data_IF_747314129648
#
_entry.id   IF_747314129648
#
_cell.length_a   1.000
_cell.length_b   1.000
_cell.length_c   1.000
_cell.angle_alpha   90.00
_cell.angle_beta   90.00
_cell.angle_gamma   90.00
#
_symmetry.space_group_name_H-M   'P 1'
#
loop_
_entity.id
_entity.type
_entity.pdbx_description
1 polymer ?
#
# COMPACT_ATOMS: atom_id res chain seq x y z
N UNK A 1 -20.71 56.15 -28.74
CA UNK A 1 -21.03 54.66 -28.65
C UNK A 1 -19.95 54.21 -28.57
N UNK A 2 -19.27 53.54 -27.58
CA UNK A 2 -18.03 52.87 -27.64
C UNK A 2 -17.68 51.53 -28.40
N UNK A 3 -16.44 51.91 -29.37
CA UNK A 3 -16.36 51.09 -30.47
C UNK A 3 -15.52 50.00 -29.33
N UNK A 4 -15.75 48.48 -29.04
CA UNK A 4 -15.27 47.53 -28.56
C UNK A 4 -14.06 46.73 -29.52
N UNK A 5 -13.23 47.39 -29.27
CA UNK A 5 -11.59 46.69 -30.27
C UNK A 5 -11.58 44.74 -29.57
N UNK A 6 -12.87 44.47 -30.75
CA UNK A 6 -12.23 42.89 -30.52
C UNK A 6 -10.80 42.69 -31.25
N UNK A 7 -9.30 42.54 -30.70
CA UNK A 7 -8.47 42.24 -31.11
C UNK A 7 -8.80 40.33 -30.85
N UNK A 8 -9.22 39.80 -32.55
CA UNK A 8 -9.06 38.07 -32.60
C UNK A 8 -7.49 37.54 -32.27
N UNK A 9 -7.59 36.75 -31.87
CA UNK A 9 -6.41 36.03 -31.70
C UNK A 9 -5.57 35.68 -33.08
N UNK A 10 -4.89 35.64 -33.65
CA UNK A 10 -4.13 34.88 -35.10
C UNK A 10 -4.17 33.33 -34.65
N UNK A 11 -4.61 32.49 -36.36
CA UNK A 11 -4.42 31.28 -36.57
C UNK A 11 -2.99 30.90 -36.22
N UNK A 12 -2.26 31.79 -36.67
CA UNK A 12 -0.46 31.77 -36.62
C UNK A 12 -0.11 31.72 -35.33
N UNK A 13 -0.56 32.90 -34.22
CA UNK A 13 -0.15 32.47 -32.60
C UNK A 13 -0.91 31.07 -31.90
N UNK A 14 -1.89 30.19 -31.99
CA UNK A 14 -2.59 29.45 -31.87
C UNK A 14 -1.65 28.10 -32.80
N UNK A 15 -1.16 27.94 -33.66
CA UNK A 15 -0.44 26.86 -34.24
C UNK A 15 1.23 27.14 -33.94
N UNK A 16 1.69 28.23 -33.47
CA UNK A 16 3.07 28.13 -32.82
C UNK A 16 2.93 27.61 -31.33
N UNK A 17 1.54 28.27 -30.53
CA UNK A 17 1.58 27.58 -28.60
C UNK A 17 1.26 26.59 -29.37
N UNK A 18 0.18 25.80 -29.78
CA UNK A 18 0.42 24.08 -29.73
C UNK A 18 1.62 23.08 -30.04
N UNK A 19 2.61 23.32 -30.95
CA UNK A 19 3.64 23.40 -31.04
C UNK A 19 4.53 23.50 -30.18
N UNK A 20 4.63 24.31 -29.54
CA UNK A 20 5.31 24.75 -28.21
C UNK A 20 5.25 23.64 -27.18
N UNK A 21 3.68 23.43 -26.86
CA UNK A 21 2.86 22.78 -25.93
C UNK A 21 3.11 21.14 -26.01
N UNK A 22 3.23 20.64 -27.51
CA UNK A 22 3.59 19.34 -28.17
C UNK A 22 4.60 19.21 -27.56
N UNK A 23 5.80 19.98 -28.27
CA UNK A 23 7.70 19.22 -27.61
C UNK A 23 7.67 18.87 -26.07
N UNK A 24 6.86 20.08 -25.29
CA UNK A 24 7.50 20.02 -23.67
C UNK A 24 6.51 19.08 -23.19
N UNK A 25 5.05 18.45 -23.99
CA UNK A 25 4.70 17.76 -23.48
C UNK A 25 5.17 16.04 -23.92
N UNK A 26 5.91 15.89 -24.81
CA UNK A 26 6.36 14.42 -25.36
C UNK A 26 7.54 14.17 -24.35
N UNK A 27 8.59 15.29 -23.80
CA UNK A 27 9.58 15.25 -22.89
C UNK A 27 9.15 15.37 -21.55
N UNK A 28 8.30 15.52 -21.18
CA UNK A 28 7.75 15.62 -19.62
C UNK A 28 6.81 14.17 -19.48
N UNK A 29 5.76 13.80 -19.95
CA UNK A 29 5.20 12.85 -20.16
C UNK A 29 5.79 10.87 -19.43
N UNK A 30 6.74 11.03 -20.12
CA UNK A 30 7.62 9.70 -19.69
C UNK A 30 8.53 9.73 -18.73
N UNK A 31 8.82 10.99 -18.20
CA UNK A 31 9.45 11.63 -17.12
C UNK A 31 7.98 11.55 -15.92
N UNK A 32 7.27 12.10 -15.88
CA UNK A 32 6.34 11.78 -14.96
C UNK A 32 5.49 10.85 -14.73
N UNK A 33 5.42 9.83 -15.95
CA UNK A 33 4.94 8.38 -15.63
C UNK A 33 5.48 7.63 -14.23
N UNK A 34 7.24 7.75 -14.69
CA UNK A 34 8.40 6.94 -13.89
C UNK A 34 8.26 8.08 -12.26
N UNK A 35 8.10 9.21 -12.03
CA UNK A 35 7.93 9.78 -10.91
C UNK A 35 6.33 9.38 -10.43
N UNK A 36 5.48 9.07 -10.84
CA UNK A 36 4.01 8.81 -10.35
C UNK A 36 4.32 7.06 -9.40
N UNK A 37 5.11 6.28 -10.40
CA UNK A 37 5.38 5.02 -9.73
C UNK A 37 6.35 4.90 -8.82
N UNK A 38 7.49 5.89 -8.39
CA UNK A 38 8.24 5.72 -7.44
C UNK A 38 7.38 6.59 -6.24
N UNK A 39 6.39 7.45 -6.16
CA UNK A 39 5.69 8.02 -5.54
C UNK A 39 4.55 7.02 -4.91
N UNK A 40 4.28 6.20 -5.53
CA UNK A 40 2.79 5.26 -5.46
C UNK A 40 3.70 4.48 -4.86
N UNK A 41 4.89 3.62 -4.78
CA UNK A 41 5.63 2.75 -4.35
C UNK A 41 5.77 3.10 -2.62
N UNK A 42 6.57 4.32 -2.48
CA UNK A 42 6.80 5.19 -1.27
C UNK A 42 5.02 5.38 -0.43
N UNK A 43 4.53 5.78 -1.08
CA UNK A 43 3.07 5.27 -0.12
C UNK A 43 2.84 3.83 -0.27
N UNK A 44 2.81 3.24 -0.67
CA UNK A 44 2.69 2.10 -0.40
C UNK A 44 3.29 1.46 0.82
N UNK A 45 4.76 1.81 0.48
CA UNK A 45 5.96 1.08 1.38
C UNK A 45 5.61 1.54 2.72
N UNK A 46 5.24 2.76 3.03
CA UNK A 46 4.55 3.43 4.41
C UNK A 46 3.32 3.09 4.69
N UNK A 47 2.55 2.59 4.20
CA UNK A 47 0.79 2.22 4.29
C UNK A 47 1.24 0.52 5.31
N UNK A 48 1.79 0.03 4.16
CA UNK A 48 2.65 -1.25 4.73
C UNK A 48 3.35 -1.19 6.30
N UNK A 49 4.14 -0.04 6.28
CA UNK A 49 4.85 0.63 7.69
C UNK A 49 3.64 0.31 8.99
N UNK A 50 2.72 1.23 8.74
CA UNK A 50 1.57 1.48 9.35
C UNK A 50 0.53 0.10 9.85
N UNK A 51 0.66 -1.23 8.62
CA UNK A 51 -0.12 -1.99 9.22
C UNK A 51 0.68 -2.83 9.81
N UNK A 52 2.04 -3.42 9.56
CA UNK A 52 2.94 -3.83 10.48
C UNK A 52 2.66 -3.62 11.87
N UNK A 53 2.98 -1.83 12.27
CA UNK A 53 2.69 -1.80 13.57
C UNK A 53 1.74 -2.11 14.32
N UNK A 54 0.44 -2.06 13.36
CA UNK A 54 -0.84 -2.40 13.79
C UNK A 54 -1.00 -3.74 14.27
N UNK A 55 -0.15 -4.52 13.30
CA UNK A 55 -0.43 -6.17 13.56
C UNK A 55 0.56 -6.05 15.05
N UNK A 56 2.21 -5.51 15.18
CA UNK A 56 2.54 -5.60 15.92
C UNK A 56 1.82 -5.45 17.61
N UNK A 57 0.85 -4.33 17.58
CA UNK A 57 0.25 -3.97 18.28
C UNK A 57 -0.91 -4.71 18.69
N UNK A 58 -1.66 -5.57 17.85
CA UNK A 58 -2.19 -6.41 18.37
C UNK A 58 -2.12 -7.94 18.99
N UNK A 59 -0.86 -8.46 18.01
CA UNK A 59 0.11 -9.05 18.71
C UNK A 59 0.62 -8.89 20.14
N UNK A 60 0.92 -7.81 20.48
CA UNK A 60 1.54 -7.86 21.82
C UNK A 60 0.25 -7.74 22.68
N UNK A 61 -0.73 -7.59 22.58
CA UNK A 61 -1.81 -7.44 23.48
C UNK A 61 -2.14 -9.03 23.48
N UNK A 62 -2.35 -9.99 22.20
CA UNK A 62 -2.25 -11.46 22.48
C UNK A 62 -1.34 -12.04 23.53
N UNK A 63 -0.24 -11.29 23.39
CA UNK A 63 0.90 -11.63 24.20
C UNK A 63 0.73 -11.35 25.86
N UNK A 64 0.24 -10.48 26.25
CA UNK A 64 -0.12 -9.73 27.31
C UNK A 64 -1.17 -10.62 28.22
N UNK A 65 -2.07 -11.16 27.34
CA UNK A 65 -3.28 -12.49 27.17
C UNK A 65 -2.83 -13.99 28.00
N UNK A 66 -1.53 -14.42 27.03
CA UNK A 66 -0.78 -15.22 27.47
C UNK A 66 -0.72 -16.33 26.15
N UNK A 67 -1.10 -15.83 25.03
CA UNK A 67 -1.31 -16.60 24.00
C UNK A 67 0.30 -15.92 22.58
N UNK A 68 0.94 -17.45 22.27
CA UNK A 68 2.40 -17.00 21.66
C UNK A 68 1.45 -16.90 20.45
N UNK A 69 1.93 -15.96 18.75
CA UNK A 69 1.42 -16.27 18.00
C UNK A 69 2.80 -16.67 17.10
N UNK A 70 2.10 -18.24 16.50
CA UNK A 70 2.90 -19.06 15.44
C UNK A 70 3.16 -18.52 14.11
N UNK A 71 3.81 -17.80 13.80
CA UNK A 71 3.67 -17.31 12.55
C UNK A 71 4.04 -18.64 11.20
N UNK A 72 4.85 -19.43 11.26
CA UNK A 72 5.48 -20.57 10.90
C UNK A 72 3.63 -21.00 10.10
N UNK A 73 2.65 -20.54 10.90
CA UNK A 73 1.35 -21.03 10.09
C UNK A 73 1.10 -20.02 9.38
N UNK A 74 0.94 -19.83 7.91
CA UNK A 74 0.48 -18.86 7.09
C UNK A 74 -0.41 -18.10 7.23
N UNK A 75 -0.20 -17.04 7.14
CA UNK A 75 -1.91 -15.75 7.63
C UNK A 75 -2.99 -16.11 6.51
N UNK A 76 -1.95 -16.19 5.39
CA UNK A 76 -2.96 -16.69 4.03
C UNK A 76 -4.15 -15.65 3.21
N UNK A 77 -4.09 -14.84 4.02
CA UNK A 77 -5.22 -13.94 4.19
C UNK A 77 -5.38 -12.06 3.49
N UNK A 78 -5.85 -12.36 2.44
CA UNK A 78 -6.11 -10.95 1.89
C UNK A 78 -7.02 -10.07 2.67
N UNK A 79 -7.19 -9.06 3.15
CA UNK A 79 -8.35 -8.17 3.51
C UNK A 79 -7.79 -6.94 2.89
N UNK A 80 -9.39 -6.54 3.00
CA UNK A 80 -9.37 -5.26 2.50
C UNK A 80 -9.50 -3.77 3.59
N UNK A 81 -8.88 -2.68 3.70
CA UNK A 81 -8.68 -1.93 4.88
C UNK A 81 -10.29 -1.28 5.46
N UNK A 82 -11.08 -1.58 3.91
CA UNK A 82 -12.01 -1.13 4.63
C UNK A 82 -13.47 -2.07 4.80
N UNK A 83 -12.93 -3.22 5.26
CA UNK A 83 -13.83 -4.28 5.38
C UNK A 83 -14.84 -4.21 6.79
N UNK A 84 -16.02 -4.17 6.47
CA UNK A 84 -17.20 -4.67 7.48
C UNK A 84 -16.76 -5.73 8.45
N UNK A 85 -15.96 -5.75 9.22
CA UNK A 85 -15.41 -6.86 9.97
C UNK A 85 -16.76 -7.15 11.60
N UNK A 86 -17.09 -7.84 12.01
CA UNK A 86 -18.06 -8.33 12.76
C UNK A 86 -16.52 -8.28 14.49
N UNK A 87 -16.78 -6.93 14.93
CA UNK A 87 -16.15 -7.06 16.53
C UNK A 87 -16.23 -8.60 17.07
N UNK A 88 -14.66 -8.92 17.17
CA UNK A 88 -14.37 -10.49 18.24
C UNK A 88 -12.94 -10.19 18.52
N UNK A 89 -12.86 -10.89 20.02
CA UNK A 89 -12.49 -10.90 21.20
C UNK A 89 -11.64 -12.08 21.15
N UNK A 90 -10.12 -12.18 21.89
CA UNK A 90 -9.61 -13.41 21.67
C UNK A 90 -9.76 -14.49 22.41
N UNK A 91 -10.42 -15.91 21.85
CA UNK A 91 -10.83 -16.69 23.27
C UNK A 91 -10.00 -17.48 23.99
N UNK A 92 -10.32 -18.10 25.31
CA UNK A 92 -9.75 -18.19 26.19
C UNK A 92 -8.65 -19.59 25.62
N UNK A 93 -8.86 -20.14 24.47
CA UNK A 93 -7.84 -21.07 24.03
C UNK A 93 -6.82 -20.10 22.82
N UNK A 94 -6.80 -18.99 22.71
CA UNK A 94 -6.27 -18.52 21.57
C UNK A 94 -6.64 -18.98 20.45
N UNK A 95 -7.38 -19.97 20.00
CA UNK A 95 -7.75 -20.14 18.58
C UNK A 95 -7.86 -19.42 17.51
N UNK A 96 -8.33 -18.09 17.45
CA UNK A 96 -9.22 -17.17 16.93
C UNK A 96 -8.28 -15.83 16.61
N UNK A 97 -7.08 -16.18 17.64
CA UNK A 97 -5.79 -14.79 17.30
C UNK A 97 -5.79 -14.43 15.61
N UNK A 98 -5.90 -15.28 15.06
CA UNK A 98 -5.86 -14.58 13.19
C UNK A 98 -6.69 -13.49 13.05
N UNK A 99 -8.24 -13.45 13.17
CA UNK A 99 -9.63 -13.36 13.27
C UNK A 99 -9.18 -11.47 14.30
N UNK A 100 -8.95 -12.00 15.38
CA UNK A 100 -8.75 -10.97 16.41
C UNK A 100 -7.82 -9.88 15.65
N UNK A 101 -6.43 -10.38 15.47
CA UNK A 101 -5.32 -9.67 14.61
C UNK A 101 -5.77 -8.61 13.13
N UNK A 102 -6.86 -9.51 12.28
CA UNK A 102 -7.47 -8.58 11.45
C UNK A 102 -8.28 -7.73 11.41
N UNK A 103 -9.39 -7.91 12.55
CA UNK A 103 -9.91 -7.03 13.25
C UNK A 103 -9.41 -5.43 14.14
N UNK A 104 -8.81 -5.93 14.45
CA UNK A 104 -7.92 -5.11 15.41
C UNK A 104 -6.69 -4.02 14.07
N UNK A 105 -6.17 -4.85 13.20
CA UNK A 105 -5.77 -3.84 11.88
C UNK A 105 -6.36 -2.91 11.24
N UNK A 106 -7.30 -3.97 10.90
CA UNK A 106 -8.46 -3.01 10.11
C UNK A 106 -9.28 -1.82 10.73
N UNK A 107 -9.46 -1.99 12.00
CA UNK A 107 -9.87 -0.75 12.50
C UNK A 107 -8.75 0.50 12.99
N UNK A 108 -7.56 0.31 12.95
CA UNK A 108 -6.72 0.84 12.76
C UNK A 108 -6.16 1.68 11.74
N UNK A 109 -6.16 0.36 10.90
CA UNK A 109 -6.35 1.65 9.83
C UNK A 109 -7.11 2.03 9.01
N UNK A 110 -8.67 1.68 9.43
CA UNK A 110 -9.37 3.03 9.01
C UNK A 110 -8.99 4.19 9.91
N UNK A 111 -8.88 4.39 11.24
CA UNK A 111 -8.23 5.49 11.92
C UNK A 111 -7.44 6.03 11.62
N UNK A 112 -6.11 5.34 10.83
CA UNK A 112 -5.33 6.17 10.12
C UNK A 112 -5.74 6.48 8.56
N UNK A 113 -6.62 7.05 8.39
CA UNK A 113 -7.65 7.12 7.21
C UNK A 113 -7.51 6.07 5.83
N UNK A 114 -6.63 4.91 6.03
CA UNK A 114 -6.29 3.82 5.14
C UNK A 114 -6.86 3.12 4.76
N UNK A 115 -8.01 3.07 3.93
CA UNK A 115 -9.55 2.73 3.75
C UNK A 115 -9.37 1.95 2.48
N UNK A 116 -9.08 2.67 1.55
CA UNK A 116 -9.12 2.07 0.33
C UNK A 116 -7.77 1.19 -0.20
N UNK A 117 -7.72 0.39 0.47
CA UNK A 117 -6.62 -0.76 0.33
C UNK A 117 -6.51 -2.45 0.82
N UNK A 118 -5.89 -2.87 0.08
CA UNK A 118 -5.81 -4.59 0.57
C UNK A 118 -3.92 -4.88 1.22
N UNK A 119 -4.35 -5.46 2.67
CA UNK A 119 -3.39 -5.80 3.41
C UNK A 119 -3.24 -7.33 2.94
N UNK A 120 -2.02 -8.03 3.25
CA UNK A 120 -1.38 -9.40 3.41
C UNK A 120 -0.46 -9.18 4.68
N UNK A 121 -0.24 -10.16 5.12
CA UNK A 121 0.51 -10.31 6.32
C UNK A 121 0.45 -12.19 6.43
N UNK A 122 2.60 -12.01 6.18
CA UNK A 122 2.78 -13.52 6.06
C UNK A 122 4.04 -13.34 7.44
N UNK A 123 4.24 -14.61 7.78
CA UNK A 123 5.64 -14.95 8.57
C UNK A 123 6.52 -15.29 7.45
N UNK A 124 8.06 -14.82 7.92
CA UNK A 124 8.94 -15.15 7.71
C UNK A 124 9.34 -15.59 8.77
N UNK A 125 10.93 -16.81 8.17
CA UNK A 125 12.01 -17.40 8.77
C UNK A 125 13.15 -16.53 8.51
N UNK A 126 14.08 -16.01 9.57
CA UNK A 126 15.07 -15.36 9.81
C UNK A 126 16.47 -16.05 10.25
N UNK A 127 17.05 -17.30 9.60
CA UNK A 127 18.24 -17.80 10.33
C UNK A 127 17.33 -18.52 12.05
N UNK A 128 15.96 -19.35 11.76
CA UNK A 128 15.75 -20.03 12.42
C UNK A 128 14.46 -19.38 13.79
N UNK A 129 14.75 -18.15 13.20
CA UNK A 129 13.70 -17.02 14.06
C UNK A 129 12.45 -16.58 13.47
N UNK A 130 11.51 -16.74 13.45
CA UNK A 130 9.68 -16.50 12.89
C UNK A 130 9.63 -15.04 13.34
N UNK A 131 9.75 -14.48 12.22
CA UNK A 131 9.42 -12.88 11.93
C UNK A 131 7.94 -12.84 11.12
N UNK A 132 7.61 -11.55 11.32
CA UNK A 132 6.82 -11.45 10.06
C UNK A 132 7.02 -10.26 8.99
N UNK A 133 6.24 -9.95 7.88
CA UNK A 133 6.27 -8.38 6.90
C UNK A 133 5.18 -8.27 6.91
N UNK A 134 4.66 -7.42 6.29
CA UNK A 134 3.26 -6.67 5.94
C UNK A 134 3.43 -6.22 4.38
N UNK A 135 2.44 -6.72 4.03
CA UNK A 135 2.27 -5.99 2.41
C UNK A 135 1.14 -5.36 2.20
N UNK A 136 1.19 -4.02 1.68
CA UNK A 136 -0.15 -2.87 1.78
C UNK A 136 -0.08 -2.88 -0.66
N UNK A 137 -1.35 -2.89 -0.34
CA UNK A 137 -1.32 -2.34 -2.03
C UNK A 137 -2.92 -1.34 -2.27
N UNK A 138 -3.13 -0.55 -2.87
CA UNK A 138 -4.19 0.32 -3.37
C UNK A 138 -5.16 -0.26 -3.67
N UNK A 139 -4.92 -1.25 -5.16
CA UNK A 139 -5.97 -1.92 -5.08
C UNK A 139 -6.18 -3.55 -5.46
N UNK A 140 -6.60 -4.20 -5.36
CA UNK A 140 -6.53 -5.35 -5.63
C UNK A 140 -6.25 -6.00 -6.67
N UNK A 141 -5.78 -5.01 -8.08
CA UNK A 141 -5.36 -4.90 -9.52
C UNK A 141 -3.94 -4.61 -9.96
N UNK A 142 -3.87 -3.65 -8.37
CA UNK A 142 -2.42 -2.61 -8.59
C UNK A 142 -1.19 -3.58 -8.66
N UNK A 143 -0.24 -3.56 -9.37
CA UNK A 143 1.11 -4.31 -9.20
C UNK A 143 1.80 -3.64 -8.82
N UNK A 144 2.06 -2.52 -8.35
CA UNK A 144 2.71 -1.51 -6.97
C UNK A 144 2.22 -2.41 -5.39
N UNK A 145 2.83 -2.86 -4.82
CA UNK A 145 2.55 -2.81 -3.49
C UNK A 145 4.05 -2.36 -2.71
N UNK A 146 3.80 -2.01 -0.93
CA UNK A 146 4.85 -1.90 -0.52
C UNK A 146 5.01 -2.73 0.53
N UNK A 147 5.88 -3.13 1.29
CA UNK A 147 6.01 -4.37 2.24
C UNK A 147 7.44 -3.65 3.09
N UNK A 148 6.89 -4.01 4.34
CA UNK A 148 7.76 -3.65 5.95
C UNK A 148 7.71 -4.57 6.33
N UNK A 149 9.11 -5.29 7.28
CA UNK A 149 10.05 -4.08 7.72
C UNK A 149 11.04 -4.04 6.54
N UNK A 150 11.06 -4.47 5.02
CA UNK A 150 12.75 -4.64 4.26
C UNK A 150 11.51 -3.71 3.36
N UNK A 151 11.46 -2.32 3.06
CA UNK A 151 11.05 -1.53 1.77
C UNK A 151 11.50 -2.01 0.43
N UNK A 152 10.14 -2.06 -0.41
CA UNK A 152 10.63 -2.45 -1.80
C UNK A 152 11.21 -1.01 -2.00
N UNK A 153 12.71 -1.21 -2.46
CA UNK A 153 13.86 0.26 -3.05
C UNK A 153 13.20 0.44 -4.81
N UNK A 154 12.54 -0.13 -5.72
CA UNK A 154 12.49 0.00 -7.12
C UNK A 154 11.18 -0.57 -7.48
N UNK A 155 10.19 -0.54 -8.43
CA UNK A 155 9.34 -0.89 -8.78
C UNK A 155 9.42 -2.41 -9.60
N UNK A 156 10.04 -2.17 -10.06
CA UNK A 156 10.80 -3.71 -10.43
C UNK A 156 11.35 -4.50 -9.49
N UNK A 157 11.56 -4.65 -8.16
CA UNK A 157 10.89 -5.65 -6.72
C UNK A 157 9.44 -5.90 -7.46
N UNK A 158 8.96 -5.06 -6.86
CA UNK A 158 7.16 -5.68 -7.25
C UNK A 158 7.09 -6.95 -7.97
N UNK A 159 7.15 -6.65 -9.36
CA UNK A 159 7.14 -7.45 -10.23
C UNK A 159 8.00 -8.81 -9.91
N UNK A 160 8.80 -8.54 -9.30
CA UNK A 160 9.82 -10.43 -8.75
C UNK A 160 9.42 -10.97 -8.27
N UNK A 161 8.62 -9.92 -6.98
CA UNK A 161 8.16 -10.34 -5.83
C UNK A 161 7.00 -11.01 -5.86
N UNK A 162 6.36 -10.12 -6.28
CA UNK A 162 4.42 -10.09 -6.37
C UNK A 162 3.84 -9.96 -5.20
N UNK A 163 2.66 -9.45 -4.82
CA UNK A 163 2.00 -9.63 -3.77
C UNK A 163 1.90 -10.07 -2.61
N UNK A 164 2.68 -11.70 -3.12
CA UNK A 164 2.27 -12.90 -1.99
C UNK A 164 4.20 -13.73 -1.79
N UNK A 165 4.51 -13.57 -2.16
CA UNK A 165 5.92 -13.82 -2.66
C UNK A 165 6.87 -13.60 -1.41
N UNK A 166 7.38 -14.76 -0.75
CA UNK A 166 8.47 -14.57 -0.12
C UNK A 166 9.64 -14.37 -0.40
N UNK A 167 10.81 -13.16 0.59
CA UNK A 167 11.92 -13.34 0.10
C UNK A 167 12.15 -14.18 0.54
N UNK A 168 12.91 -15.74 0.48
CA UNK A 168 13.53 -16.64 0.64
C UNK A 168 14.88 -16.26 -0.02
N UNK A 169 15.44 -15.15 0.72
CA UNK A 169 16.82 -14.85 0.25
C UNK A 169 18.26 -15.54 1.34
#
# INVERSE_FOLDING_TARGET
MKKLNKKGFTLVELVVVIAIIGVLAAILIPSMMGYVKKTKLKTANANAKTTYNAVAEAVAECEVQGFSIDWSVPFGRRWNCDADLPAVSLNADGSNYRDVIIYEVTNTLKTNGIEAGEVAVNGENINGTWTFFAHWRKTPDDDIFGQYPQPLRSVDQCANSGFFGFFID
#
